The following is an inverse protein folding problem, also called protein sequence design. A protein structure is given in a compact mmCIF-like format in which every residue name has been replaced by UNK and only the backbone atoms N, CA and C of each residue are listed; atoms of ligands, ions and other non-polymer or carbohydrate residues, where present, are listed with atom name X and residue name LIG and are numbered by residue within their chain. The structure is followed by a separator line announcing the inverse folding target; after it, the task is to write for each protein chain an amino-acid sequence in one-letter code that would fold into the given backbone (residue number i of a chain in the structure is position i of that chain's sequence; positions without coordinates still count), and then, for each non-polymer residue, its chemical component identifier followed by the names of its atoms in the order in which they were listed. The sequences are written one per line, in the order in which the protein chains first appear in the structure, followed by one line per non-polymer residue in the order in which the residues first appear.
data_IF_148927219288
#
_entry.id   IF_148927219288
#
_cell.length_a   1.000
_cell.length_b   1.000
_cell.length_c   1.000
_cell.angle_alpha   90.00
_cell.angle_beta   90.00
_cell.angle_gamma   90.00
#
_symmetry.space_group_name_H-M   'P 1'
#
loop_
_entity.id
_entity.type
_entity.pdbx_description
1 polymer ?
#
# COMPACT_ATOMS: atom_id res chain seq x y z
N UNK A 1 40.08 34.36 10.76
CA UNK A 1 39.23 33.57 9.39
C UNK A 1 39.10 32.31 9.54
N UNK A 2 40.00 31.23 9.77
CA UNK A 2 40.18 30.39 9.52
C UNK A 2 38.78 29.48 10.43
N UNK A 3 38.53 29.49 11.47
CA UNK A 3 37.38 28.99 12.37
C UNK A 3 35.83 29.13 11.65
N UNK A 4 36.01 30.31 11.23
CA UNK A 4 34.33 30.80 10.64
C UNK A 4 34.33 29.97 9.19
N UNK A 5 35.28 29.89 8.40
CA UNK A 5 35.14 28.95 7.21
C UNK A 5 34.70 27.65 7.77
N UNK A 6 35.61 27.07 8.60
CA UNK A 6 35.41 25.55 8.83
C UNK A 6 33.62 25.24 9.45
N UNK A 7 33.41 26.49 10.21
CA UNK A 7 31.73 26.40 10.54
C UNK A 7 31.06 26.43 9.98
N UNK A 8 31.39 27.30 8.65
CA UNK A 8 30.11 27.42 7.16
C UNK A 8 30.06 26.04 6.81
N UNK A 9 31.51 25.72 6.15
CA UNK A 9 31.46 24.00 5.58
C UNK A 9 30.77 22.94 6.27
N UNK A 10 31.00 23.14 7.75
CA UNK A 10 30.28 22.30 8.49
C UNK A 10 28.41 22.19 8.44
N UNK A 11 27.86 23.27 8.62
CA UNK A 11 27.03 23.83 8.43
C UNK A 11 25.86 23.36 6.96
N UNK A 12 27.11 23.69 5.92
CA UNK A 12 26.78 23.66 4.63
C UNK A 12 26.21 21.81 4.58
N UNK A 13 27.42 20.92 5.35
CA UNK A 13 27.46 19.73 5.05
C UNK A 13 26.10 18.78 5.65
N UNK A 14 26.07 19.33 6.83
CA UNK A 14 24.71 19.11 7.25
C UNK A 14 23.63 19.34 7.11
N UNK A 15 23.35 20.33 6.17
CA UNK A 15 22.13 20.79 5.21
C UNK A 15 22.00 19.92 3.96
N UNK A 16 23.35 19.58 3.36
CA UNK A 16 23.03 18.48 2.40
C UNK A 16 22.56 17.14 3.16
N UNK A 17 23.59 16.84 4.15
CA UNK A 17 22.81 15.61 4.89
C UNK A 17 21.45 15.20 5.13
N UNK A 18 20.97 16.26 5.44
CA UNK A 18 19.31 16.96 6.04
C UNK A 18 18.20 15.92 4.47
N UNK A 19 19.12 16.85 3.57
CA UNK A 19 17.77 16.95 1.51
C UNK A 19 18.39 15.43 1.47
N UNK A 20 19.55 14.62 1.42
CA UNK A 20 19.84 13.57 1.33
C UNK A 20 19.00 12.82 2.06
N UNK A 21 19.09 12.75 3.15
CA UNK A 21 18.11 11.84 4.13
C UNK A 21 16.60 11.87 3.78
N UNK A 22 15.97 13.53 3.37
CA UNK A 22 14.51 13.46 2.75
C UNK A 22 14.40 12.48 1.90
N UNK A 23 15.27 12.67 0.62
CA UNK A 23 15.02 12.31 -0.77
C UNK A 23 14.73 10.71 -0.28
N UNK A 24 16.22 10.08 0.43
CA UNK A 24 15.98 8.47 0.81
C UNK A 24 14.40 8.68 1.35
N UNK A 25 13.84 9.02 2.49
CA UNK A 25 12.65 8.67 3.14
C UNK A 25 11.51 8.62 1.91
N UNK A 26 11.63 9.82 0.76
CA UNK A 26 10.59 9.66 -0.04
C UNK A 26 10.86 8.64 -1.17
N UNK A 27 12.03 8.08 -1.60
CA UNK A 27 11.94 6.86 -2.52
C UNK A 27 11.62 5.97 -1.48
N UNK A 28 12.10 5.79 -0.72
CA UNK A 28 11.62 4.37 0.20
C UNK A 28 10.33 4.59 0.75
N UNK A 29 8.94 5.60 0.89
CA UNK A 29 7.85 5.32 0.73
C UNK A 29 7.20 5.24 -0.41
N UNK A 30 7.91 5.95 -1.60
CA UNK A 30 7.35 5.29 -3.17
C UNK A 30 7.51 3.29 -3.27
N UNK A 31 8.14 3.32 -2.66
CA UNK A 31 8.38 1.52 -3.41
C UNK A 31 7.28 0.55 -2.67
N UNK A 32 6.52 0.83 -2.11
CA UNK A 32 5.15 0.05 -1.72
C UNK A 32 3.98 0.95 -2.71
N UNK A 33 4.35 2.18 -2.96
CA UNK A 33 2.98 2.74 -3.95
C UNK A 33 2.65 2.06 -4.67
N UNK A 34 0.96 1.89 -5.60
CA UNK A 34 0.28 1.57 -6.11
C UNK A 34 0.39 2.99 -7.49
N UNK A 35 0.88 4.53 -7.59
CA UNK A 35 0.48 5.41 -8.27
C UNK A 35 0.58 5.50 -9.40
N UNK A 36 1.78 4.88 -9.94
CA UNK A 36 2.18 4.70 -11.28
C UNK A 36 2.19 3.45 -12.04
N UNK A 37 1.22 2.85 -10.99
CA UNK A 37 1.15 1.39 -12.55
C UNK A 37 0.81 1.94 -13.47
N UNK A 38 0.35 0.45 -14.42
CA UNK A 38 0.01 0.15 -15.73
C UNK A 38 -1.80 0.01 -15.62
N UNK A 39 -2.73 -0.12 -16.55
CA UNK A 39 -3.80 -0.04 -16.77
C UNK A 39 -4.17 -1.58 -16.87
N UNK A 40 -3.12 -2.77 -16.94
CA UNK A 40 -3.18 -4.41 -17.22
C UNK A 40 -3.15 -4.48 -15.43
N UNK A 41 -2.09 -3.83 -14.68
CA UNK A 41 -1.58 -3.85 -13.54
C UNK A 41 -2.83 -3.34 -12.41
N UNK A 42 -3.65 -2.61 -13.13
CA UNK A 42 -4.75 -1.87 -12.61
C UNK A 42 -5.71 -3.06 -12.27
N UNK A 43 -6.46 -3.70 -13.72
CA UNK A 43 -7.88 -4.16 -13.92
C UNK A 43 -7.21 -5.92 -12.87
N UNK A 44 -6.20 -6.08 -13.25
CA UNK A 44 -5.37 -7.82 -12.61
C UNK A 44 -5.68 -7.06 -10.71
N UNK A 45 -5.68 -5.82 -10.16
CA UNK A 45 -5.65 -5.94 -8.96
C UNK A 45 -7.34 -5.87 -8.76
N UNK A 46 -8.04 -5.06 -9.71
CA UNK A 46 -9.20 -5.18 -9.03
C UNK A 46 -9.96 -6.22 -9.48
N UNK A 47 -9.63 -7.45 -10.19
CA UNK A 47 -10.57 -8.75 -10.61
C UNK A 47 -9.75 -9.50 -9.33
N UNK A 48 -8.70 -9.49 -8.56
CA UNK A 48 -8.39 -10.01 -7.54
C UNK A 48 -9.38 -9.65 -6.10
N UNK A 49 -9.88 -8.28 -6.14
CA UNK A 49 -10.18 -8.17 -5.09
C UNK A 49 -11.98 -8.51 -5.12
N UNK A 50 -12.35 -8.56 -6.44
CA UNK A 50 -13.98 -8.97 -6.71
C UNK A 50 -14.37 -8.03 -7.50
N UNK A 51 -13.89 -6.83 -7.92
CA UNK A 51 -14.08 -5.97 -8.84
C UNK A 51 -14.02 -5.74 -10.35
N UNK A 52 -15.41 -5.93 -10.96
CA UNK A 52 -15.35 -6.64 -12.66
C UNK A 52 -15.00 -5.29 -13.28
N UNK A 53 -16.01 -4.43 -13.07
CA UNK A 53 -15.89 -3.02 -13.31
C UNK A 53 -15.68 -1.51 -12.53
N UNK A 54 -14.62 -1.14 -13.14
CA UNK A 54 -14.39 0.15 -11.82
C UNK A 54 -13.76 1.32 -12.56
N UNK A 55 -14.15 2.76 -13.01
CA UNK A 55 -13.38 3.98 -13.61
C UNK A 55 -13.02 4.35 -12.33
N UNK A 56 -13.25 4.43 -11.20
CA UNK A 56 -13.04 4.80 -9.86
C UNK A 56 -12.17 4.30 -8.93
N UNK A 57 -11.74 3.14 -9.69
CA UNK A 57 -10.99 2.16 -8.67
C UNK A 57 -9.64 2.65 -9.10
N UNK A 58 -8.73 2.92 -7.43
CA UNK A 58 -7.82 4.05 -7.33
C UNK A 58 -6.49 2.77 -6.04
N UNK A 59 -6.02 1.95 -6.95
CA UNK A 59 -4.77 1.63 -6.00
C UNK A 59 -3.78 2.52 -5.38
N UNK A 60 -3.59 2.55 -3.77
CA UNK A 60 -2.75 3.54 -3.14
C UNK A 60 -1.29 2.51 -2.92
N UNK A 61 -1.76 1.38 -2.36
CA UNK A 61 -0.30 0.66 -1.90
C UNK A 61 -0.80 -0.58 -1.95
N UNK A 62 0.31 -1.58 -2.05
CA UNK A 62 0.35 -3.10 -2.05
C UNK A 62 1.80 -3.24 -0.70
N UNK A 63 1.67 -3.62 -0.10
CA UNK A 63 2.65 -4.15 1.34
C UNK A 63 2.73 -5.31 1.94
N UNK A 64 3.70 -5.88 2.45
CA UNK A 64 4.13 -7.27 3.19
C UNK A 64 3.68 -6.93 4.34
N UNK A 65 3.54 -8.30 5.01
CA UNK A 65 3.56 -8.39 6.35
C UNK A 65 3.59 -9.85 6.78
N UNK A 66 4.49 -9.82 8.11
CA UNK A 66 4.44 -11.10 8.31
C UNK A 66 3.11 -11.48 9.11
N UNK A 67 2.72 -12.93 8.21
CA UNK A 67 1.89 -13.71 8.60
C UNK A 67 1.61 -14.76 9.56
N UNK A 68 2.65 -15.20 9.69
CA UNK A 68 2.99 -16.11 11.06
C UNK A 68 3.89 -15.70 11.71
N UNK A 69 3.78 -15.58 13.45
CA UNK A 69 5.46 -15.35 13.70
C UNK A 69 5.99 -16.47 14.49
N UNK A 70 5.58 -17.54 13.67
CA UNK A 70 6.37 -19.13 13.83
C UNK A 70 7.49 -18.95 12.73
N UNK A 71 6.87 -18.35 11.10
CA UNK A 71 7.57 -18.64 10.32
C UNK A 71 7.94 -17.20 9.78
N UNK A 72 8.54 -16.32 10.04
CA UNK A 72 9.17 -15.01 9.32
C UNK A 72 9.21 -15.58 7.91
N UNK A 73 9.05 -16.23 7.18
CA UNK A 73 9.34 -16.15 5.84
C UNK A 73 7.64 -16.76 5.04
N UNK A 74 6.51 -16.22 5.99
CA UNK A 74 5.40 -16.71 5.77
C UNK A 74 5.32 -15.29 5.38
N UNK A 75 5.01 -14.29 4.00
CA UNK A 75 4.24 -12.73 3.89
C UNK A 75 3.20 -13.27 3.77
N UNK A 76 2.01 -12.25 4.87
CA UNK A 76 0.68 -11.95 4.01
C UNK A 76 0.97 -10.44 3.23
N UNK A 77 0.05 -9.79 2.12
CA UNK A 77 0.02 -8.65 1.43
C UNK A 77 -1.70 -7.76 1.96
N UNK A 78 -0.88 -6.59 1.78
CA UNK A 78 -2.35 -5.90 2.57
C UNK A 78 -2.16 -5.03 1.31
N UNK A 79 -3.12 -4.66 0.52
CA UNK A 79 -3.90 -3.60 -0.55
C UNK A 79 -4.73 -2.35 0.47
N UNK A 80 -4.31 -1.44 -0.03
CA UNK A 80 -5.20 -0.25 0.16
C UNK A 80 -5.79 0.45 -1.50
N UNK A 81 -6.61 0.47 -1.42
CA UNK A 81 -7.37 1.47 -2.46
C UNK A 81 -8.39 2.10 -2.31
N UNK A 82 -8.84 3.02 -3.05
CA UNK A 82 -9.59 4.24 -3.37
C UNK A 82 -10.94 3.60 -3.85
N UNK A 83 -12.19 3.69 -3.82
CA UNK A 83 -13.76 3.29 -4.94
C UNK A 83 -14.67 4.49 -4.62
N UNK A 84 -15.05 4.63 -5.27
CA UNK A 84 -16.28 5.71 -5.44
C UNK A 84 -17.22 4.81 -4.34
N UNK A 85 -18.16 5.24 -4.17
CA UNK A 85 -19.28 4.63 -3.34
C UNK A 85 -20.40 3.72 -3.97
N UNK A 86 -20.76 4.69 -5.21
CA UNK A 86 -21.37 3.70 -6.38
C UNK A 86 -20.91 2.61 -6.96
N UNK A 87 -19.90 2.49 -7.07
CA UNK A 87 -18.58 1.64 -7.72
C UNK A 87 -18.47 0.06 -7.14
N UNK A 88 -18.33 0.48 -5.32
CA UNK A 88 -18.42 -0.24 -4.36
C UNK A 88 -19.56 -1.06 -4.90
N UNK A 89 -21.23 -0.35 -4.19
CA UNK A 89 -22.39 -0.94 -4.22
C UNK A 89 -22.58 -1.58 -5.56
N UNK A 90 -22.13 -1.37 -6.63
CA UNK A 90 -22.52 -2.16 -7.83
C UNK A 90 -21.88 -3.18 -8.07
N UNK A 91 -20.47 -3.26 -7.18
CA UNK A 91 -19.29 -4.28 -7.24
C UNK A 91 -20.62 -5.72 -6.46
N UNK A 92 -21.48 -5.13 -5.70
CA UNK A 92 -21.92 -6.58 -4.40
C UNK A 92 -20.62 -6.34 -3.40
N UNK A 93 -19.75 -5.11 -3.06
CA UNK A 93 -18.83 -5.37 -2.24
C UNK A 93 -19.41 -4.99 -0.78
N UNK A 94 -19.05 -6.03 0.14
CA UNK A 94 -19.58 -6.33 1.56
C UNK A 94 -18.28 -6.30 2.61
N UNK A 95 -17.72 -5.09 2.89
CA UNK A 95 -16.71 -5.16 3.26
C UNK A 95 -16.59 -4.48 5.06
N UNK A 96 -16.71 -5.24 6.34
CA UNK A 96 -17.00 -4.38 7.68
C UNK A 96 -16.46 -3.53 7.53
N UNK A 97 -17.28 -2.70 8.33
CA UNK A 97 -16.71 -1.43 9.52
C UNK A 97 -16.18 -1.86 10.41
N UNK A 98 -15.03 -2.52 10.53
CA UNK A 98 -14.98 -3.28 11.95
C UNK A 98 -13.67 -2.68 12.30
N UNK A 99 -13.07 -2.51 13.55
CA UNK A 99 -12.17 -1.91 15.02
C UNK A 99 -10.96 -2.63 14.83
N UNK A 100 -11.08 -3.75 14.92
CA UNK A 100 -10.22 -5.09 14.65
C UNK A 100 -9.22 -5.18 14.15
N UNK A 101 -8.44 -4.86 13.37
CA UNK A 101 -7.43 -5.07 12.53
C UNK A 101 -6.32 -6.07 12.75
N UNK A 102 -7.05 -7.47 13.08
CA UNK A 102 -5.97 -8.14 14.22
C UNK A 102 -5.01 -8.42 12.72
N UNK A 103 -3.37 -8.46 12.97
CA UNK A 103 -2.42 -8.00 12.35
C UNK A 103 -1.93 -9.42 11.64
N UNK A 104 -3.10 -10.96 11.77
CA UNK A 104 -2.21 -12.44 11.60
C UNK A 104 -3.59 -12.82 10.34
N UNK A 105 -4.62 -12.40 10.41
CA UNK A 105 -5.50 -12.92 9.62
C UNK A 105 -5.85 -11.78 8.50
N UNK A 106 -6.96 -12.57 7.51
CA UNK A 106 -7.71 -12.04 6.68
C UNK A 106 -8.69 -11.31 6.86
N UNK A 107 -8.41 -10.05 6.44
CA UNK A 107 -9.57 -8.99 6.77
C UNK A 107 -9.64 -7.86 5.73
N UNK A 108 -11.06 -7.41 5.68
CA UNK A 108 -11.46 -6.80 4.00
C UNK A 108 -12.16 -5.11 5.01
N UNK A 109 -12.13 -4.25 5.05
CA UNK A 109 -12.50 -3.11 5.84
C UNK A 109 -12.57 -1.68 4.48
N UNK A 110 -13.20 -1.24 4.87
CA UNK A 110 -13.60 -0.03 4.22
C UNK A 110 -14.15 1.26 5.30
N UNK A 111 -13.36 2.97 4.83
CA UNK A 111 -13.98 3.56 5.73
C UNK A 111 -14.34 4.64 5.06
N UNK A 112 -15.26 5.92 4.78
CA UNK A 112 -15.82 6.56 4.21
C UNK A 112 -14.20 7.24 4.40
N UNK A 113 -14.09 8.22 3.08
CA UNK A 113 -13.02 9.30 2.94
C UNK A 113 -13.97 10.78 3.30
N UNK A 114 -14.70 10.83 2.43
CA UNK A 114 -15.68 11.74 1.54
C UNK A 114 -17.17 11.44 1.59
N UNK A 115 -17.91 12.18 0.98
CA UNK A 115 -19.20 12.02 0.30
C UNK A 115 -19.56 10.81 -0.55
N UNK A 116 -18.68 10.67 -1.43
CA UNK A 116 -18.09 10.63 -2.66
C UNK A 116 -17.90 8.33 -3.09
N UNK A 117 -17.11 8.73 -2.04
CA UNK A 117 -15.40 7.57 -1.71
C UNK A 117 -15.20 6.77 -0.64
N UNK A 118 -14.90 5.62 -0.96
CA UNK A 118 -14.28 4.75 0.11
C UNK A 118 -12.86 4.92 -0.20
N UNK A 119 -12.65 4.61 1.11
CA UNK A 119 -10.94 3.99 1.39
C UNK A 119 -10.46 2.66 1.62
N UNK A 120 -10.69 1.71 1.33
CA UNK A 120 -10.82 0.42 1.49
C UNK A 120 -9.23 -0.74 1.43
N UNK A 121 -9.04 -1.38 2.38
CA UNK A 121 -7.97 -1.85 3.13
C UNK A 121 -8.48 -3.66 3.16
N UNK A 122 -7.58 -4.49 2.39
CA UNK A 122 -7.67 -5.62 2.09
C UNK A 122 -6.43 -6.29 2.73
N UNK A 123 -5.99 -7.24 3.84
CA UNK A 123 -5.08 -7.90 3.90
C UNK A 123 -5.64 -9.83 3.29
N UNK A 124 -4.82 -10.39 2.96
CA UNK A 124 -4.61 -11.57 2.69
C UNK A 124 -3.50 -12.13 2.95
N UNK A 125 -3.62 -13.95 3.97
CA UNK A 125 -2.18 -14.41 4.47
C UNK A 125 -2.28 -15.72 3.33
N UNK A 126 -1.65 -16.34 3.01
CA UNK A 126 -1.26 -17.57 2.34
C UNK A 126 -2.13 -18.79 2.91
N UNK A 127 -2.02 -18.74 4.11
CA UNK A 127 -2.78 -19.89 4.88
C UNK A 127 -3.70 -20.10 4.59
N UNK A 128 -5.00 -19.30 4.16
CA UNK A 128 -6.13 -19.11 3.69
C UNK A 128 -6.61 -18.84 2.08
N UNK A 129 -5.68 -17.43 1.66
CA UNK A 129 -5.67 -17.36 0.31
C UNK A 129 -4.17 -17.46 -0.77
N UNK A 130 -4.45 -18.66 -0.72
CA UNK A 130 -2.42 -19.11 -1.48
C UNK A 130 -2.14 -18.41 -2.75
N UNK A 131 -3.87 -18.33 -3.73
CA UNK A 131 -3.15 -18.54 -4.72
C UNK A 131 -3.33 -16.23 -4.94
N UNK A 132 -4.23 -15.36 -4.07
CA UNK A 132 -4.32 -14.40 -4.22
C UNK A 132 -2.76 -13.36 -4.28
N UNK A 133 -2.48 -14.47 -2.47
CA UNK A 133 -1.25 -13.63 -2.00
C UNK A 133 0.04 -14.50 -3.29
N UNK A 134 0.13 -15.07 -4.24
CA UNK A 134 0.90 -16.08 -5.38
C UNK A 134 0.49 -14.20 -6.24
N UNK A 135 -0.57 -13.80 -6.74
CA UNK A 135 -0.42 -12.61 -7.14
C UNK A 135 -0.19 -11.73 -7.10
N UNK A 136 -0.70 -11.16 -5.94
CA UNK A 136 -0.07 -9.87 -5.05
C UNK A 136 1.19 -9.79 -5.12
N UNK A 137 1.84 -11.32 -4.91
CA UNK A 137 3.64 -11.39 -4.84
C UNK A 137 4.28 -11.14 -6.15
N UNK A 138 3.58 -11.17 -7.26
CA UNK A 138 3.63 -11.22 -9.00
C UNK A 138 3.64 -9.48 -8.87
N UNK A 139 2.61 -8.95 -8.06
CA UNK A 139 2.52 -7.48 -8.62
C UNK A 139 3.66 -6.63 -7.73
N UNK A 140 3.89 -7.09 -6.28
CA UNK A 140 4.71 -6.12 -5.80
C UNK A 140 5.83 -6.56 -6.01
N UNK A 141 6.70 -7.88 -6.72
CA UNK A 141 8.08 -7.90 -7.20
C UNK A 141 8.38 -6.95 -8.61
N UNK A 142 6.91 -7.09 -9.73
CA UNK A 142 7.55 -6.28 -10.95
C UNK A 142 6.64 -4.82 -10.86
N UNK A 143 6.57 -4.36 -9.82
CA UNK A 143 6.43 -2.44 -9.80
C UNK A 143 7.92 -1.89 -10.02
#
# INVERSE_FOLDING_TARGET
MKNKKVKISLIIILFILIIVGTIIIEILNDNNNLKDISEETRIEIMKLVGIEESQSFKPIYLKTYIADFRDNSTNGYELKYEISKEDFEKNNLHYEKSSIYDALTDASKCEEKDSETFVCHIKRTPLYNKEICEKFKKIYINK
#
